data_IF_644210630352
#
_entry.id   IF_644210630352
#
_cell.length_a   1.000
_cell.length_b   1.000
_cell.length_c   1.000
_cell.angle_alpha   90.00
_cell.angle_beta   90.00
_cell.angle_gamma   90.00
#
_symmetry.space_group_name_H-M   'P 1'
#
loop_
_entity.id
_entity.type
_entity.pdbx_description
1 polymer ?
#
# COMPACT_ATOMS: atom_id res chain seq x y z
N UNK A 1 1.33 1.42 -11.84
CA UNK A 1 0.58 2.78 -12.39
C UNK A 1 -0.52 3.25 -11.59
N UNK A 2 -1.10 2.46 -11.14
CA UNK A 2 -2.24 2.74 -10.29
C UNK A 2 -1.70 3.88 -9.38
N UNK A 3 -1.17 3.99 -8.53
CA UNK A 3 -0.34 4.51 -7.55
C UNK A 3 0.01 6.14 -7.88
N UNK A 4 0.93 5.87 -9.42
CA UNK A 4 1.38 6.85 -10.22
C UNK A 4 0.51 8.26 -10.58
N UNK A 5 -0.68 7.07 -11.07
CA UNK A 5 -1.72 7.82 -11.26
C UNK A 5 -2.34 8.25 -10.27
N UNK A 6 -2.57 8.31 -9.37
CA UNK A 6 -3.49 8.41 -8.14
C UNK A 6 -2.53 9.82 -7.29
N UNK A 7 -1.49 9.52 -7.10
CA UNK A 7 -0.66 11.04 -6.52
C UNK A 7 -0.46 12.12 -7.72
N UNK A 8 -0.15 11.64 -9.02
CA UNK A 8 0.27 12.48 -9.70
C UNK A 8 -1.04 13.15 -9.84
N UNK A 9 -1.86 12.24 -10.53
CA UNK A 9 -3.34 12.91 -10.75
C UNK A 9 -4.27 13.69 -10.01
N UNK A 10 -4.61 13.35 -8.65
CA UNK A 10 -4.71 14.12 -7.42
C UNK A 10 -4.37 15.58 -7.90
N UNK A 11 -2.55 15.42 -7.26
CA UNK A 11 -2.02 16.93 -7.29
C UNK A 11 -2.47 17.54 -8.36
N UNK A 12 -2.72 17.30 -9.38
CA UNK A 12 -2.36 18.10 -10.94
C UNK A 12 -4.26 18.40 -10.54
N UNK A 13 -4.84 17.83 -10.21
CA UNK A 13 -6.78 17.83 -9.99
C UNK A 13 -6.91 19.17 -9.22
N UNK A 14 -5.98 18.97 -8.24
CA UNK A 14 -5.95 19.86 -7.23
C UNK A 14 -5.21 21.10 -7.04
N UNK A 15 -4.17 21.42 -7.75
CA UNK A 15 -3.21 22.43 -7.88
C UNK A 15 -3.36 23.61 -7.74
N UNK A 16 -5.21 23.81 -8.08
CA UNK A 16 -5.56 25.84 -7.71
C UNK A 16 -5.96 25.72 -6.23
N UNK A 17 -5.94 24.67 -5.26
CA UNK A 17 -6.63 24.80 -3.98
C UNK A 17 -5.44 24.47 -3.11
N UNK A 18 -4.18 23.74 -3.42
CA UNK A 18 -2.96 23.95 -3.09
C UNK A 18 -1.76 22.94 -3.90
N UNK A 19 -0.14 23.08 -3.18
CA UNK A 19 0.85 22.13 -3.92
C UNK A 19 1.28 21.43 -2.66
N UNK A 20 0.97 21.23 -1.53
CA UNK A 20 1.47 20.45 -0.39
C UNK A 20 0.56 18.85 -0.61
N UNK A 21 1.24 17.75 -0.30
CA UNK A 21 1.07 16.72 -0.35
C UNK A 21 1.72 15.70 1.01
N UNK A 22 1.15 14.82 1.30
CA UNK A 22 1.76 13.97 2.56
C UNK A 22 1.77 12.53 2.05
N UNK A 23 2.91 11.83 1.90
CA UNK A 23 2.95 10.69 1.48
C UNK A 23 3.59 9.60 3.28
N UNK A 24 3.42 8.60 3.52
CA UNK A 24 4.12 8.08 4.17
C UNK A 24 5.43 7.95 3.82
N UNK A 25 6.32 7.66 5.33
CA UNK A 25 8.09 7.25 5.07
C UNK A 25 8.26 6.05 4.46
N UNK A 26 6.73 5.35 4.54
CA UNK A 26 7.17 3.73 4.49
C UNK A 26 7.08 3.20 3.12
N UNK A 27 6.42 4.37 2.17
CA UNK A 27 5.71 4.16 0.87
C UNK A 27 6.53 3.03 0.00
N UNK A 28 5.51 2.05 -1.12
CA UNK A 28 6.28 1.22 -2.05
C UNK A 28 7.30 2.54 -2.65
N UNK A 29 8.06 2.32 -3.83
CA UNK A 29 8.82 3.31 -4.19
C UNK A 29 7.64 3.62 -5.71
N UNK A 30 6.80 2.81 -6.05
CA UNK A 30 5.51 3.81 -6.68
C UNK A 30 4.71 4.79 -6.57
N UNK A 31 4.50 5.15 -5.14
CA UNK A 31 4.17 6.25 -3.90
C UNK A 31 5.22 6.92 -3.94
N UNK A 32 6.76 6.69 -3.58
CA UNK A 32 7.59 7.77 -2.91
C UNK A 32 8.60 8.20 -4.36
N UNK A 33 8.48 7.76 -5.17
CA UNK A 33 9.42 8.39 -6.51
C UNK A 33 8.05 9.31 -7.13
N UNK A 34 7.04 8.78 -7.09
CA UNK A 34 6.44 9.56 -7.82
C UNK A 34 5.61 10.94 -6.91
N UNK A 35 6.24 10.78 -6.06
CA UNK A 35 6.02 12.33 -4.58
C UNK A 35 6.96 12.59 -5.02
N UNK A 36 8.50 12.41 -5.03
CA UNK A 36 9.74 13.09 -5.39
C UNK A 36 9.31 13.93 -6.53
N UNK A 37 9.08 13.25 -7.83
CA UNK A 37 8.68 13.54 -9.06
C UNK A 37 7.91 14.60 -9.15
N UNK A 38 6.95 15.14 -7.89
CA UNK A 38 6.11 16.13 -8.09
C UNK A 38 6.86 17.50 -7.50
N UNK A 39 7.79 16.78 -6.82
CA UNK A 39 8.76 18.45 -6.42
C UNK A 39 9.62 19.00 -7.45
N UNK A 40 9.86 18.33 -8.14
CA UNK A 40 10.69 18.78 -9.66
C UNK A 40 9.16 19.51 -10.08
N UNK A 41 8.30 19.08 -9.90
CA UNK A 41 7.09 19.76 -10.77
C UNK A 41 6.06 21.13 -9.80
N UNK A 42 6.92 21.38 -8.73
CA UNK A 42 6.37 22.52 -7.97
C UNK A 42 5.48 22.47 -7.18
N UNK A 43 5.61 20.96 -6.25
CA UNK A 43 4.53 20.50 -5.32
C UNK A 43 5.80 20.36 -4.39
N UNK A 44 5.25 21.08 -2.81
CA UNK A 44 5.73 20.36 -1.99
C UNK A 44 5.11 19.26 -0.90
N UNK A 45 5.96 18.37 -0.86
CA UNK A 45 6.25 17.00 -0.44
C UNK A 45 6.58 16.68 1.03
N UNK A 46 5.70 16.42 2.38
CA UNK A 46 6.06 16.07 3.33
C UNK A 46 6.05 14.53 3.21
N UNK A 47 6.73 13.91 4.53
CA UNK A 47 6.69 12.32 4.72
C UNK A 47 6.41 12.35 6.13
N UNK A 48 5.31 11.52 6.63
CA UNK A 48 4.48 11.11 7.74
C UNK A 48 5.91 9.71 7.89
N UNK A 49 6.36 10.98 9.42
CA UNK A 49 6.85 9.82 9.86
C UNK A 49 6.14 8.30 10.85
N UNK A 50 7.20 7.34 10.46
CA UNK A 50 6.86 6.44 11.44
C UNK A 50 7.33 5.73 13.06
N UNK A 51 7.07 5.21 13.33
CA UNK A 51 7.31 4.53 14.65
C UNK A 51 8.73 3.43 14.53
N UNK A 52 9.26 2.93 15.50
CA UNK A 52 10.23 1.45 15.69
C UNK A 52 9.70 0.55 14.85
N UNK A 53 8.21 0.47 14.81
CA UNK A 53 7.63 -0.96 14.31
C UNK A 53 7.17 -0.44 13.00
N UNK A 54 7.50 0.77 12.43
CA UNK A 54 6.59 0.88 11.07
C UNK A 54 5.30 1.37 10.93
N UNK A 55 4.54 1.75 11.91
CA UNK A 55 3.18 2.65 12.42
C UNK A 55 3.37 3.95 11.87
N UNK A 56 2.54 4.41 11.08
CA UNK A 56 2.71 5.86 10.94
C UNK A 56 2.24 6.64 12.49
N UNK A 57 3.01 7.47 12.65
CA UNK A 57 2.62 8.21 13.99
C UNK A 57 1.70 9.52 13.33
N UNK A 58 -0.06 9.12 13.60
CA UNK A 58 -1.29 9.63 13.46
C UNK A 58 -0.81 11.13 13.69
N UNK A 59 -0.08 11.58 15.21
CA UNK A 59 -0.06 12.85 15.37
C UNK A 59 1.06 13.73 14.80
N UNK A 60 2.08 12.89 14.68
CA UNK A 60 2.83 13.64 13.65
C UNK A 60 2.37 13.75 12.20
N UNK A 61 1.91 12.95 11.59
CA UNK A 61 1.11 13.63 10.12
C UNK A 61 0.09 15.05 10.71
N UNK A 62 -0.90 15.08 11.64
CA UNK A 62 -1.70 15.77 12.21
C UNK A 62 -1.09 17.36 11.99
N UNK A 63 0.09 17.23 12.50
CA UNK A 63 1.19 18.44 12.61
C UNK A 63 1.68 18.81 11.09
N UNK A 64 1.93 18.14 10.18
CA UNK A 64 1.89 18.23 9.23
C UNK A 64 1.02 18.84 8.21
N UNK A 65 0.01 18.62 9.14
CA UNK A 65 -1.29 19.29 8.23
C UNK A 65 -1.69 20.36 7.70
N UNK A 66 -1.64 21.30 6.60
CA UNK A 66 -1.58 22.82 6.06
C UNK A 66 -2.61 23.12 5.16
N UNK A 67 -2.71 23.70 5.59
CA UNK A 67 -4.26 24.72 5.11
C UNK A 67 -4.22 24.36 3.07
N UNK A 68 -2.88 24.33 2.65
CA UNK A 68 -3.31 23.96 1.38
C UNK A 68 -2.44 22.28 0.96
N UNK A 69 -2.80 21.85 1.84
CA UNK A 69 -2.79 20.29 2.09
C UNK A 69 -3.97 19.63 1.11
N UNK A 70 -3.39 18.82 0.07
CA UNK A 70 -4.44 18.29 -0.95
C UNK A 70 -4.88 16.61 -1.24
N UNK A 71 -3.01 16.07 -0.39
CA UNK A 71 -3.45 14.27 -0.68
C UNK A 71 -2.65 13.98 0.55
N UNK A 72 -3.65 13.30 1.52
CA UNK A 72 -2.21 12.31 2.03
C UNK A 72 -2.13 10.95 0.96
N UNK A 73 -1.69 10.34 1.78
CA UNK A 73 -1.12 8.94 0.76
C UNK A 73 -0.52 7.97 1.91
N UNK A 74 -1.48 6.65 2.47
CA UNK A 74 -0.46 5.86 3.61
C UNK A 74 -1.01 4.51 2.94
N UNK A 75 0.33 3.85 2.53
CA UNK A 75 0.04 2.13 2.15
C UNK A 75 -1.17 1.54 3.59
N UNK A 76 -1.68 0.58 2.81
CA UNK A 76 -2.35 -0.50 4.01
C UNK A 76 -1.60 -1.24 5.15
N UNK A 77 -0.78 -1.83 4.34
CA UNK A 77 0.47 -2.94 4.79
C UNK A 77 1.69 -2.61 4.25
N UNK A 78 2.55 -2.66 4.94
CA UNK A 78 3.90 -2.51 4.49
C UNK A 78 4.70 -3.91 3.68
N UNK A 79 4.91 -3.61 2.37
CA UNK A 79 5.38 -4.77 1.69
C UNK A 79 6.79 -5.42 2.47
N UNK A 80 7.73 -4.73 3.08
CA UNK A 80 8.53 -5.27 3.49
C UNK A 80 8.19 -6.56 5.37
N UNK A 81 7.55 -5.18 6.36
CA UNK A 81 7.95 -5.72 7.74
C UNK A 81 6.36 -6.36 7.82
N UNK A 82 5.38 -5.84 7.44
CA UNK A 82 3.93 -6.55 7.25
C UNK A 82 2.76 -5.63 8.12
N UNK A 83 3.54 -4.68 8.65
CA UNK A 83 3.01 -3.64 9.04
C UNK A 83 1.48 -3.02 8.99
N UNK A 84 0.48 -2.87 9.54
CA UNK A 84 -0.85 -2.38 9.07
C UNK A 84 -1.22 -1.30 9.68
N UNK A 85 -1.08 -0.54 9.08
CA UNK A 85 -1.15 0.81 9.22
C UNK A 85 -2.57 1.35 9.96
N UNK A 86 -2.58 2.32 10.47
CA UNK A 86 -3.89 2.98 11.39
C UNK A 86 -4.79 3.73 10.47
N UNK A 87 -5.79 3.01 9.13
CA UNK A 87 -6.30 3.72 8.55
C UNK A 87 -7.10 4.27 9.01
N UNK A 88 -7.89 3.99 9.94
CA UNK A 88 -9.37 4.22 10.39
C UNK A 88 -8.67 5.43 11.51
N UNK A 89 -7.72 5.40 11.93
CA UNK A 89 -7.41 6.91 12.86
C UNK A 89 -7.07 7.74 12.02
N UNK A 90 -6.74 7.67 11.03
CA UNK A 90 -6.68 8.64 10.02
C UNK A 90 -7.34 8.71 9.37
N UNK A 91 -8.31 8.05 8.76
CA UNK A 91 -9.69 8.55 8.56
C UNK A 91 -10.39 9.15 9.36
N UNK A 92 -10.51 9.12 10.19
CA UNK A 92 -11.33 10.40 11.77
C UNK A 92 -10.21 11.68 11.46
N UNK A 93 -9.22 11.49 11.31
CA UNK A 93 -8.24 12.93 11.35
C UNK A 93 -8.87 13.51 9.88
N UNK A 94 -8.90 12.85 9.27
CA UNK A 94 -9.26 13.03 7.67
C UNK A 94 -10.86 13.83 7.74
N UNK A 95 -11.51 13.43 8.79
CA UNK A 95 -13.18 13.49 8.49
C UNK A 95 -13.67 14.71 8.29
N UNK A 96 -12.87 15.90 8.90
CA UNK A 96 -13.69 17.08 8.55
C UNK A 96 -12.84 17.99 7.68
N UNK A 97 -12.20 17.51 6.91
CA UNK A 97 -10.60 18.16 6.05
C UNK A 97 -11.26 17.37 4.39
N UNK A 98 -12.66 18.03 3.26
CA UNK A 98 -12.88 17.19 3.08
C UNK A 98 -12.16 17.50 1.10
N UNK A 99 -11.41 18.71 1.49
CA UNK A 99 -10.63 19.19 0.36
C UNK A 99 -9.26 18.21 0.46
N UNK A 100 -8.72 18.04 0.94
CA UNK A 100 -7.77 16.23 1.19
C UNK A 100 -7.77 15.26 1.10
N UNK A 101 -7.81 14.81 -0.42
CA UNK A 101 -7.60 13.75 -0.79
C UNK A 101 -6.99 12.35 0.04
N UNK A 102 -7.45 11.43 0.45
CA UNK A 102 -7.28 10.73 1.14
C UNK A 102 -6.96 9.18 -0.18
N UNK A 103 -5.74 8.93 -0.03
CA UNK A 103 -5.25 7.68 -0.93
C UNK A 103 -4.92 6.56 0.11
N UNK A 104 -5.20 5.64 -0.56
CA UNK A 104 -4.53 4.13 0.39
C UNK A 104 -3.98 3.20 -0.31
N UNK A 105 -2.60 2.55 -0.82
CA UNK A 105 -1.93 1.74 -1.28
C UNK A 105 -1.88 0.55 -0.94
N UNK A 106 -3.44 -0.07 -1.24
CA UNK A 106 -4.06 -1.89 -0.68
C UNK A 106 -3.14 -2.84 -1.43
N UNK A 107 -2.20 -2.65 -1.45
CA UNK A 107 -1.65 -3.62 -2.79
C UNK A 107 -1.59 -4.66 -1.92
N UNK A 108 -0.87 -4.60 -0.71
CA UNK A 108 -0.64 -5.77 0.52
C UNK A 108 -1.55 -6.30 1.12
N UNK A 109 -3.17 -5.65 1.02
CA UNK A 109 -4.01 -5.55 1.58
C UNK A 109 -5.38 -6.49 0.98
N UNK A 110 -5.28 -6.20 -0.48
CA UNK A 110 -6.87 -6.57 -0.33
C UNK A 110 -6.46 -8.15 -0.96
N UNK A 111 -7.60 -9.07 -0.49
CA UNK A 111 -7.82 -10.48 0.07
C UNK A 111 -6.72 -11.12 0.70
N UNK A 112 -6.49 -10.35 2.17
CA UNK A 112 -5.09 -10.82 2.93
C UNK A 112 -5.43 -10.66 4.38
N UNK A 113 -6.47 -9.37 4.30
CA UNK A 113 -6.27 -8.56 5.82
C UNK A 113 -8.24 -8.19 5.49
N UNK A 114 -9.24 -8.10 6.66
CA UNK A 114 -10.52 -7.60 5.86
C UNK A 114 -10.36 -6.26 5.45
N UNK A 115 -11.46 -6.01 4.74
CA UNK A 115 -11.44 -5.04 3.87
C UNK A 115 -11.73 -3.54 4.80
N UNK A 116 -12.61 -3.74 5.84
CA UNK A 116 -12.67 -2.39 6.69
C UNK A 116 -11.77 -2.32 7.76
N UNK A 117 -10.19 -2.71 7.34
CA UNK A 117 -9.16 -2.56 8.24
C UNK A 117 -8.47 -1.55 7.09
N UNK A 118 -8.81 -1.25 5.67
CA UNK A 118 -8.01 -0.51 4.64
C UNK A 118 -8.82 0.35 3.40
N UNK A 119 -10.32 0.54 3.72
CA UNK A 119 -11.10 1.08 3.06
C UNK A 119 -12.48 1.49 3.98
N UNK A 120 -11.85 2.25 4.43
CA UNK A 120 -13.41 3.14 5.19
C UNK A 120 -14.24 4.14 4.35
N UNK A 121 -14.89 4.76 4.51
CA UNK A 121 -16.03 5.42 4.03
C UNK A 121 -15.32 6.73 3.69
N UNK A 122 -14.64 7.21 4.42
CA UNK A 122 -13.08 8.06 4.40
C UNK A 122 -12.05 8.18 3.19
N UNK A 123 -11.89 6.77 2.50
CA UNK A 123 -11.03 6.62 1.45
C UNK A 123 -11.46 6.70 0.29
N UNK A 124 -10.75 7.99 -0.45
CA UNK A 124 -11.10 8.68 -1.71
C UNK A 124 -10.33 7.81 -2.43
N UNK A 125 -9.03 7.37 -2.91
CA UNK A 125 -8.85 6.77 -3.31
C UNK A 125 -7.66 5.03 -3.14
N UNK A 126 -8.21 3.98 -3.75
CA UNK A 126 -6.85 3.22 -2.90
C UNK A 126 -6.58 2.08 -4.86
N UNK A 127 -5.61 1.96 -4.57
CA UNK A 127 -4.70 0.93 -5.65
C UNK A 127 -4.65 -0.53 -5.16
N UNK A 128 -4.33 -1.40 -6.48
CA UNK A 128 -3.96 -2.69 -6.47
C UNK A 128 -3.89 -3.21 -7.57
N UNK A 129 -3.12 -4.73 -7.04
CA UNK A 129 -2.03 -5.39 -8.36
C UNK A 129 -2.67 -6.57 -8.29
N UNK A 130 -3.31 -7.17 -9.42
CA UNK A 130 -3.83 -8.20 -9.48
C UNK A 130 -2.84 -9.49 -8.96
N UNK A 131 -1.02 -9.27 -9.61
CA UNK A 131 -0.53 -10.77 -8.77
C UNK A 131 0.02 -10.53 -8.07
N UNK A 132 -0.80 -9.98 -6.97
CA UNK A 132 -0.69 -9.96 -5.40
C UNK A 132 -1.88 -10.92 -4.98
N UNK A 133 -2.89 -11.13 -5.31
CA UNK A 133 -3.80 -12.58 -5.40
C UNK A 133 -3.89 -13.25 -6.12
N UNK A 134 -2.89 -13.79 -6.72
CA UNK A 134 -3.07 -14.75 -7.69
C UNK A 134 -3.72 -14.60 -9.22
N UNK A 135 -3.35 -12.83 -9.34
CA UNK A 135 -4.17 -12.77 -11.01
C UNK A 135 -3.09 -12.79 -11.71
N UNK A 136 -3.23 -12.29 -13.13
CA UNK A 136 -2.22 -12.11 -13.96
C UNK A 136 -1.08 -10.71 -13.84
N UNK A 137 -0.34 -10.84 -13.93
CA UNK A 137 1.08 -9.60 -14.33
C UNK A 137 0.46 -8.15 -15.08
N UNK A 138 1.00 -7.31 -15.03
CA UNK A 138 0.57 -6.21 -16.06
C UNK A 138 -0.98 -5.33 -15.96
N UNK A 139 -2.05 -6.05 -14.88
CA UNK A 139 -2.95 -5.67 -14.56
C UNK A 139 -3.14 -5.78 -13.02
N UNK A 140 -3.89 -4.56 -12.93
CA UNK A 140 -4.22 -3.84 -11.78
C UNK A 140 -5.33 -2.77 -12.02
N UNK A 141 -5.91 -1.99 -10.15
CA UNK A 141 -7.37 -1.78 -10.75
C UNK A 141 -7.02 -0.38 -9.23
N UNK A 142 -8.00 1.22 -10.05
CA UNK A 142 -7.92 2.15 -8.95
C UNK A 142 -9.64 1.71 -8.19
N UNK A 143 -9.53 2.02 -6.86
CA UNK A 143 -10.77 2.50 -6.87
C UNK A 143 -10.98 3.81 -6.51
N UNK A 144 -12.03 4.36 -7.32
CA UNK A 144 -12.35 5.50 -6.93
C UNK A 144 -13.75 6.42 -6.21
N UNK A 145 -13.72 7.03 -5.26
CA UNK A 145 -14.68 7.41 -4.56
C UNK A 145 -15.93 8.02 -5.51
N UNK A 146 -16.95 7.72 -5.62
CA UNK A 146 -18.12 8.25 -6.11
C UNK A 146 -17.76 9.98 -5.91
N UNK A 147 -18.19 10.74 -7.09
CA UNK A 147 -17.70 11.96 -6.62
C UNK A 147 -16.71 12.97 -7.12
N UNK A 148 -15.40 12.01 -6.63
CA UNK A 148 -13.68 12.06 -6.66
C UNK A 148 -13.58 12.53 -8.12
N UNK A 149 -12.88 13.34 -8.72
CA UNK A 149 -11.82 13.78 -10.02
C UNK A 149 -10.85 13.19 -9.38
N UNK A 150 -10.23 12.97 -10.67
CA UNK A 150 -8.74 13.04 -10.88
C UNK A 150 -8.41 12.74 -12.19
N UNK A 151 -7.05 13.68 -12.23
CA UNK A 151 -6.54 13.95 -13.73
C UNK A 151 -5.92 12.61 -14.40
N UNK A 152 -6.38 12.43 -15.58
CA UNK A 152 -5.74 10.84 -16.34
C UNK A 152 -4.34 11.11 -16.44
N UNK A 153 -3.59 10.35 -16.27
CA UNK A 153 -2.33 9.87 -16.96
C UNK A 153 -1.87 9.59 -18.56
N UNK A 154 -3.42 8.96 -18.80
CA UNK A 154 -3.11 8.95 -20.65
C UNK A 154 -4.57 9.34 -20.87
N UNK A 155 -4.18 10.56 -21.93
CA UNK A 155 -5.09 10.74 -22.67
C UNK A 155 -5.56 10.32 -23.85
N UNK A 156 -7.12 10.42 -24.65
CA UNK A 156 -6.72 10.02 -26.15
C UNK A 156 -9.11 9.73 -25.97
N UNK A 157 -9.01 7.78 -26.65
CA UNK A 157 -10.28 7.95 -27.36
C UNK A 157 -11.18 7.46 -25.80
N UNK A 158 -11.10 7.82 -25.03
CA UNK A 158 -12.39 8.09 -23.91
C UNK A 158 -12.47 6.70 -22.96
N UNK A 159 -11.61 5.90 -23.66
CA UNK A 159 -11.96 4.11 -22.73
C UNK A 159 -11.70 4.40 -20.90
N UNK A 160 -11.84 3.69 -20.31
CA UNK A 160 -12.39 3.94 -18.89
C UNK A 160 -12.96 5.12 -18.70
N UNK A 161 -14.34 5.67 -19.10
CA UNK A 161 -15.10 6.84 -18.58
C UNK A 161 -13.86 8.19 -19.27
N UNK A 162 -12.75 8.35 -19.60
CA UNK A 162 -11.62 9.00 -20.11
C UNK A 162 -10.55 9.05 -18.66
N UNK A 163 -10.66 8.16 -18.02
CA UNK A 163 -10.09 8.00 -16.89
C UNK A 163 -8.77 7.40 -17.30
N UNK A 164 -8.35 6.23 -18.20
CA UNK A 164 -7.34 5.40 -18.94
C UNK A 164 -7.59 5.21 -20.59
N UNK A 165 -7.54 5.92 -21.41
CA UNK A 165 -7.51 5.62 -23.01
C UNK A 165 -6.55 5.01 -23.23
N UNK A 166 -6.79 3.53 -23.11
CA UNK A 166 -5.83 3.08 -24.13
C UNK A 166 -6.92 1.65 -24.29
N UNK A 167 -7.19 0.42 -25.69
CA UNK A 167 -7.62 -0.84 -25.90
C UNK A 167 -7.59 -1.57 -24.33
N UNK A 168 -8.88 -1.40 -24.05
CA UNK A 168 -9.19 -2.16 -22.99
C UNK A 168 -7.73 -3.94 -22.71
N UNK A 169 -7.56 -4.26 -21.66
CA UNK A 169 -7.22 -5.41 -21.65
C UNK A 169 -8.40 -6.50 -20.49
N UNK A 170 -9.35 -6.20 -21.92
CA UNK A 170 -10.31 -7.20 -21.35
C UNK A 170 -10.12 -9.12 -21.04
N UNK A 171 -9.41 -9.46 -21.69
CA UNK A 171 -8.74 -10.84 -20.91
C UNK A 171 -8.14 -10.76 -19.82
N UNK A 172 -7.41 -9.81 -19.68
CA UNK A 172 -6.65 -9.53 -18.32
C UNK A 172 -7.47 -8.85 -16.97
N UNK A 173 -8.30 -7.64 -17.29
CA UNK A 173 -9.30 -7.52 -16.34
C UNK A 173 -10.43 -8.56 -16.04
N UNK A 174 -10.99 -9.54 -16.99
CA UNK A 174 -11.53 -10.68 -16.57
C UNK A 174 -10.97 -11.71 -15.71
N UNK A 175 -9.52 -12.22 -15.75
CA UNK A 175 -8.97 -12.93 -15.47
C UNK A 175 -8.25 -12.44 -14.05
N UNK A 176 -8.59 -11.15 -13.97
CA UNK A 176 -8.32 -10.47 -12.68
C UNK A 176 -9.48 -10.52 -11.65
N UNK A 177 -10.50 -10.11 -12.00
CA UNK A 177 -11.74 -10.15 -11.50
C UNK A 177 -12.10 -11.80 -11.58
N UNK A 178 -11.85 -13.02 -12.03
CA UNK A 178 -11.90 -14.51 -11.26
C UNK A 178 -11.11 -14.71 -10.08
N UNK A 179 -9.74 -14.07 -10.40
CA UNK A 179 -8.88 -14.35 -9.42
C UNK A 179 -8.84 -13.77 -7.96
N UNK A 180 -10.04 -12.08 -8.00
CA UNK A 180 -10.01 -11.60 -6.49
C UNK A 180 -11.52 -12.70 -6.48
N UNK A 181 -12.09 -12.76 -7.10
CA UNK A 181 -13.28 -13.78 -6.19
C UNK A 181 -12.90 -15.02 -5.58
N UNK A 182 -12.10 -15.92 -6.30
CA UNK A 182 -11.01 -16.65 -5.73
C UNK A 182 -10.74 -16.63 -4.47
N UNK A 183 -9.63 -15.23 -4.39
CA UNK A 183 -9.52 -14.68 -3.16
C UNK A 183 -10.15 -14.88 -2.00
N UNK A 184 -11.10 -13.97 -2.00
CA UNK A 184 -12.06 -13.41 -1.56
C UNK A 184 -12.92 -14.56 -0.84
N UNK A 185 -13.04 -15.81 -1.55
CA UNK A 185 -13.75 -16.74 -1.17
C UNK A 185 -13.06 -17.58 -0.24
N UNK A 186 -11.49 -16.98 -0.10
CA UNK A 186 -10.84 -18.19 0.66
C UNK A 186 -9.84 -17.02 1.37
N UNK A 187 -10.46 -15.85 2.11
CA UNK A 187 -9.87 -15.02 2.90
C UNK A 187 -9.51 -15.04 4.65
N UNK A 188 -10.56 -16.07 5.06
CA UNK A 188 -10.60 -16.97 6.36
C UNK A 188 -9.59 -17.56 6.41
N UNK A 189 -9.73 -18.61 5.60
CA UNK A 189 -8.83 -20.03 5.34
C UNK A 189 -7.31 -19.49 5.09
N UNK A 190 -6.97 -18.68 4.21
CA UNK A 190 -5.88 -17.59 4.04
C UNK A 190 -5.21 -16.93 5.48
N UNK A 191 -6.04 -16.29 5.80
CA UNK A 191 -5.94 -15.24 7.08
C UNK A 191 -5.40 -16.23 8.19
N UNK A 192 -6.16 -17.46 8.48
CA UNK A 192 -6.06 -18.77 9.41
C UNK A 192 -4.67 -19.46 9.19
N UNK A 193 -4.71 -20.06 7.99
CA UNK A 193 -3.06 -20.99 7.63
C UNK A 193 -2.09 -19.87 7.85
N UNK A 194 -1.69 -18.61 7.17
CA UNK A 194 -0.76 -17.97 7.07
C UNK A 194 -0.18 -17.36 8.66
N UNK A 195 -1.26 -16.57 9.30
CA UNK A 195 -0.81 -16.55 10.92
C UNK A 195 -0.31 -17.82 11.72
N UNK A 196 -1.05 -18.84 11.59
CA UNK A 196 -0.70 -20.46 11.96
C UNK A 196 1.12 -20.62 11.62
N UNK A 197 1.03 -20.63 9.81
CA UNK A 197 2.80 -20.26 9.79
C UNK A 197 3.73 -19.62 10.45
N UNK A 198 3.15 -18.18 10.25
CA UNK A 198 3.89 -17.30 10.90
C UNK A 198 4.40 -17.50 12.12
N UNK A 199 3.87 -18.06 13.23
CA UNK A 199 3.65 -18.31 14.35
C UNK A 199 4.76 -19.14 14.64
N UNK A 200 4.62 -20.87 14.24
CA UNK A 200 5.33 -21.32 14.32
C UNK A 200 6.91 -20.96 14.20
N UNK A 201 7.01 -20.38 12.59
CA UNK A 201 8.34 -19.66 12.45
C UNK A 201 9.11 -19.16 13.00
N UNK A 202 8.10 -18.01 13.67
CA UNK A 202 8.20 -16.75 14.58
C UNK A 202 8.94 -17.21 15.80
N UNK A 203 8.33 -18.55 15.84
CA UNK A 203 8.58 -18.46 17.50
C UNK A 203 9.93 -19.31 17.05
N UNK A 204 10.32 -20.57 16.38
CA UNK A 204 11.78 -21.00 16.19
C UNK A 204 12.85 -20.09 16.10
N UNK A 205 12.43 -19.20 14.94
CA UNK A 205 13.45 -17.72 15.05
C UNK A 205 13.71 -17.37 16.32
N UNK A 206 12.91 -16.75 17.13
CA UNK A 206 13.16 -16.38 18.61
C UNK A 206 14.07 -16.94 19.57
N UNK A 207 14.16 -18.42 19.82
CA UNK A 207 15.01 -19.14 19.82
C UNK A 207 16.75 -18.94 20.07
N UNK A 208 17.04 -17.97 18.48
CA UNK A 208 18.00 -18.03 18.21
C UNK A 208 18.60 -16.66 18.51
N UNK A 209 19.56 -16.18 19.47
CA UNK A 209 19.65 -15.05 20.09
C UNK A 209 20.45 -14.08 19.41
N UNK A 210 20.62 -13.88 18.30
CA UNK A 210 21.34 -13.18 16.90
C UNK A 210 20.54 -12.87 15.75
N UNK A 211 18.92 -13.75 16.30
CA UNK A 211 18.17 -13.30 14.92
C UNK A 211 17.00 -12.47 15.86
N UNK A 212 16.64 -11.14 15.01
CA UNK A 212 15.67 -10.17 15.10
C UNK A 212 14.01 -10.28 14.34
N UNK A 213 13.60 -10.53 14.78
CA UNK A 213 11.92 -10.47 14.58
C UNK A 213 11.67 -9.20 14.09
N UNK A 214 11.27 -8.91 12.68
CA UNK A 214 10.53 -7.20 13.00
C UNK A 214 9.47 -7.07 12.73
N UNK A 215 8.23 -8.22 12.27
CA UNK A 215 6.80 -8.37 12.11
C UNK A 215 6.35 -8.87 13.32
N UNK A 216 5.60 -7.87 13.68
CA UNK A 216 5.24 -8.26 15.09
C UNK A 216 4.43 -9.64 15.35
N UNK A 217 3.20 -9.72 15.94
CA UNK A 217 2.01 -10.72 16.15
C UNK A 217 1.05 -9.70 16.24
N UNK A 218 0.37 -8.25 17.15
CA UNK A 218 -0.45 -7.40 16.98
C UNK A 218 -0.37 -6.54 15.43
N UNK A 219 -1.60 -6.62 14.88
CA UNK A 219 -1.31 -5.08 13.93
C UNK A 219 -0.07 -5.72 12.92
N UNK A 220 -0.04 -6.60 12.59
CA UNK A 220 0.99 -7.18 11.18
C UNK A 220 0.15 -8.30 10.38
N UNK A 221 0.33 -8.46 9.76
CA UNK A 221 -0.11 -8.60 8.39
C UNK A 221 0.06 -10.33 8.42
N UNK A 222 -0.70 -11.16 8.05
CA UNK A 222 -0.37 -12.65 8.73
C UNK A 222 0.63 -13.14 7.72
N UNK A 223 1.07 -12.96 6.40
CA UNK A 223 1.24 -13.24 5.41
C UNK A 223 2.98 -12.70 4.80
N UNK A 224 3.31 -11.93 5.91
CA UNK A 224 4.51 -11.11 5.91
C UNK A 224 5.31 -11.61 7.51
N UNK A 225 6.08 -12.19 7.28
CA UNK A 225 7.50 -12.10 8.38
C UNK A 225 8.78 -11.53 7.91
N UNK A 226 9.67 -10.75 8.80
CA UNK A 226 10.65 -10.12 8.27
C UNK A 226 11.62 -10.46 9.61
N UNK A 227 12.73 -10.84 8.88
CA UNK A 227 13.86 -11.46 9.93
C UNK A 227 15.11 -10.79 9.56
N UNK A 228 16.31 -10.47 10.65
CA UNK A 228 18.00 -10.25 10.40
C UNK A 228 18.32 -11.01 11.55
N UNK A 229 19.41 -11.73 10.57
CA UNK A 229 20.84 -12.14 11.99
C UNK A 229 21.39 -10.80 11.88
N UNK A 230 22.53 -10.85 13.16
CA UNK A 230 23.57 -9.84 13.79
C UNK A 230 24.38 -10.60 13.20
N UNK A 231 25.48 -9.19 11.99
CA UNK A 231 26.23 -9.53 11.34
C UNK A 231 26.14 -10.20 9.91
N UNK A 232 25.09 -10.26 9.39
CA UNK A 232 24.78 -11.34 7.98
C UNK A 232 24.51 -10.36 7.00
N UNK A 233 24.38 -9.87 6.19
CA UNK A 233 24.02 -9.62 5.04
C UNK A 233 22.62 -10.65 4.76
N UNK A 234 21.60 -9.80 4.15
CA UNK A 234 20.38 -10.34 3.53
C UNK A 234 21.02 -11.56 2.73
N UNK A 235 20.95 -10.47 1.56
CA UNK A 235 21.55 -11.67 0.44
C UNK A 235 22.68 -12.94 0.86
N UNK A 236 23.20 -12.75 1.68
CA UNK A 236 23.97 -14.32 2.31
C UNK A 236 22.79 -15.02 2.89
N UNK A 237 21.61 -14.60 3.31
CA UNK A 237 20.89 -15.60 3.97
C UNK A 237 20.17 -15.89 2.89
N UNK A 238 19.74 -15.33 2.15
CA UNK A 238 18.72 -15.91 0.66
C UNK A 238 19.55 -16.99 0.40
N UNK A 239 21.05 -16.55 -0.07
CA UNK A 239 21.57 -17.54 -1.00
C UNK A 239 21.60 -19.02 -0.25
N UNK A 240 21.67 -18.81 1.47
CA UNK A 240 22.94 -19.78 2.10
C UNK A 240 20.74 -20.57 2.59
N UNK A 241 20.18 -20.01 2.55
CA UNK A 241 18.17 -20.29 2.27
C UNK A 241 17.86 -21.28 1.55
N UNK A 242 18.30 -21.04 -0.30
CA UNK A 242 18.42 -21.53 -1.43
C UNK A 242 18.89 -22.57 -1.73
N UNK A 243 19.98 -23.19 -0.61
CA UNK A 243 20.73 -24.89 -0.81
C UNK A 243 19.68 -25.75 -0.04
N UNK A 244 18.52 -24.78 0.73
CA UNK A 244 17.86 -25.96 1.53
C UNK A 244 16.66 -26.41 0.72
N UNK A 245 15.71 -25.49 -0.51
CA UNK A 245 14.86 -24.73 -1.29
C UNK A 245 13.95 -24.18 -0.56
N UNK A 246 14.25 -23.00 0.48
CA UNK A 246 13.88 -22.45 0.80
C UNK A 246 13.61 -20.95 0.47
N UNK A 247 12.63 -20.17 -0.23
CA UNK A 247 12.86 -18.97 -0.69
C UNK A 247 12.42 -17.83 0.03
N UNK A 248 13.37 -16.70 0.67
CA UNK A 248 12.89 -15.68 0.81
C UNK A 248 13.84 -14.38 0.07
N UNK A 249 13.27 -13.12 0.51
CA UNK A 249 13.73 -12.05 -0.42
C UNK A 249 14.13 -11.33 0.49
N UNK A 250 15.36 -10.42 0.23
CA UNK A 250 15.78 -9.17 0.43
C UNK A 250 14.86 -8.12 0.46
#
# INVERSE_FOLDING_TARGET
EGDNWVIKGVAFEKAHFGKHIIVSAIEHPAVKESALWLKTQGFEVDFAPVDEKGFVDVTALENLLRPDTTLVSVMAVNNEIGSIQPIEAISELLADKPTISFHVDAVQALAKIPTEKYLTDRVDFATFSSHKFHGVRGVGFVYIKSGKKITPLLTGGGQERDYRSTTENVAGIAATAKALRLAMERLDLFTSKTSQMKAVIRQALLEYPDIFVFSGEEDFAPHILTFGIKGVRGEVIVHAFEDYDIFIST
#
